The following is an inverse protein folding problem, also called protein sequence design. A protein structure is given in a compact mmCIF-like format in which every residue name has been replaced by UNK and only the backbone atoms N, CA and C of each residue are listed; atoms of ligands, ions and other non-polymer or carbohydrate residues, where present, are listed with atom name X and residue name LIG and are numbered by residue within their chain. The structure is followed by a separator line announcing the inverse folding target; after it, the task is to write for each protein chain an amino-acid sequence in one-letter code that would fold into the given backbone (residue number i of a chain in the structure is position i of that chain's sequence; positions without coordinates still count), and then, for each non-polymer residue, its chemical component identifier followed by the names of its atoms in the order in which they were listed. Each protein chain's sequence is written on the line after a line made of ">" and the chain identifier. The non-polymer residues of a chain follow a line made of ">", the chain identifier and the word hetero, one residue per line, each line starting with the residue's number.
data_IF_186129565175
#
_entry.id   IF_186129565175
#
_cell.length_a   1.000
_cell.length_b   1.000
_cell.length_c   1.000
_cell.angle_alpha   90.00
_cell.angle_beta   90.00
_cell.angle_gamma   90.00
#
_symmetry.space_group_name_H-M   'P 1'
#
loop_
_entity.id
_entity.type
_entity.pdbx_description
1 polymer ?
#
# COMPACT_ATOMS: atom_id res chain seq x y z
N UNK A 1 21.78 5.76 -2.80
CA UNK A 1 20.62 5.26 -3.68
C UNK A 1 19.55 4.25 -3.38
N UNK A 2 19.01 4.04 -2.66
CA UNK A 2 17.99 2.72 -2.03
C UNK A 2 16.61 2.86 -1.30
N UNK A 3 15.67 4.05 -2.24
CA UNK A 3 14.76 4.39 -1.30
C UNK A 3 13.36 4.28 -1.92
N UNK A 4 12.53 2.84 -1.52
CA UNK A 4 11.27 2.29 -1.86
C UNK A 4 11.17 2.47 -3.28
N UNK A 5 11.68 0.88 -3.80
CA UNK A 5 10.68 -0.29 -4.62
C UNK A 5 9.24 -0.59 -4.60
N UNK A 6 8.79 -0.85 -3.66
CA UNK A 6 7.70 -1.02 -3.39
C UNK A 6 6.33 -0.03 -3.33
N UNK A 7 6.96 1.28 -3.43
CA UNK A 7 5.41 2.29 -3.78
C UNK A 7 5.23 2.19 -5.22
N UNK A 8 6.72 2.46 -5.85
CA UNK A 8 6.49 2.84 -7.35
C UNK A 8 5.30 1.53 -8.03
N UNK A 9 5.60 0.11 -7.72
CA UNK A 9 4.49 -1.19 -7.95
C UNK A 9 3.03 -0.41 -7.23
N UNK A 10 2.55 -0.31 -6.14
CA UNK A 10 1.43 0.36 -5.74
C UNK A 10 0.87 1.18 -6.40
N UNK A 11 2.04 2.39 -6.88
CA UNK A 11 1.09 3.63 -7.74
C UNK A 11 0.88 2.95 -9.13
N UNK A 12 1.45 2.04 -9.69
CA UNK A 12 1.02 1.60 -11.04
C UNK A 12 -0.47 0.65 -10.87
N UNK A 13 -0.46 0.64 -9.93
CA UNK A 13 -2.29 0.12 -9.79
C UNK A 13 -3.16 0.81 -10.26
N UNK A 14 -4.01 0.24 -10.90
CA UNK A 14 -5.68 0.92 -11.46
C UNK A 14 -6.25 1.42 -9.83
N UNK A 15 -6.86 2.68 -10.24
CA UNK A 15 -7.41 3.28 -9.06
C UNK A 15 -9.22 2.68 -9.03
N UNK A 16 -9.42 2.11 -9.77
CA UNK A 16 -11.30 1.31 -10.20
C UNK A 16 -11.04 0.09 -9.62
N UNK A 17 -9.96 -0.38 -8.44
CA UNK A 17 -10.16 -1.69 -8.60
C UNK A 17 -9.76 -2.11 -7.63
N UNK A 18 -10.78 -3.10 -6.08
CA UNK A 18 -10.31 -3.15 -4.95
C UNK A 18 -8.54 -3.52 -4.86
N UNK A 19 -7.51 -3.27 -4.24
CA UNK A 19 -6.50 -3.83 -3.78
C UNK A 19 -6.18 -4.16 -2.55
N UNK A 20 -6.07 -5.51 -2.44
CA UNK A 20 -5.57 -6.53 -1.13
C UNK A 20 -4.00 -6.40 -0.65
N UNK A 21 -3.33 -5.60 -0.16
CA UNK A 21 -1.94 -5.29 0.36
C UNK A 21 -1.97 -6.50 1.60
N UNK A 22 -1.28 -7.54 1.08
CA UNK A 22 -0.43 -8.62 1.82
C UNK A 22 1.15 -8.20 2.67
N UNK A 23 0.80 -7.78 3.74
CA UNK A 23 2.72 -7.16 4.27
C UNK A 23 3.01 -8.51 5.29
N UNK A 24 2.26 -9.61 5.52
CA UNK A 24 2.59 -11.04 6.31
C UNK A 24 4.19 -11.41 6.24
N UNK A 25 4.59 -11.34 4.29
CA UNK A 25 5.91 -11.54 3.94
C UNK A 25 7.00 -10.47 4.17
N UNK A 26 7.05 -9.47 5.04
CA UNK A 26 7.66 -8.33 5.22
C UNK A 26 8.35 -8.33 6.54
N UNK A 27 9.51 -8.10 6.45
CA UNK A 27 10.23 -8.82 7.91
C UNK A 27 10.56 -7.16 8.47
N UNK A 28 10.98 -5.99 7.76
CA UNK A 28 11.27 -4.97 8.13
C UNK A 28 10.77 -4.03 7.35
N UNK A 29 9.11 -3.18 7.85
CA UNK A 29 9.06 -2.06 7.06
C UNK A 29 8.98 -0.88 7.61
N UNK A 30 10.27 0.00 7.05
CA UNK A 30 10.55 1.14 7.74
C UNK A 30 9.34 2.06 8.30
N UNK A 31 9.09 3.23 8.97
CA UNK A 31 8.33 4.51 9.43
C UNK A 31 8.01 4.83 8.17
N UNK A 32 8.46 5.57 7.74
CA UNK A 32 8.64 5.87 6.29
C UNK A 32 7.49 4.79 5.41
N UNK A 33 8.50 4.04 4.91
CA UNK A 33 7.28 2.69 3.92
C UNK A 33 5.80 3.24 4.47
N UNK A 34 6.07 2.78 5.99
CA UNK A 34 4.00 2.20 6.39
C UNK A 34 3.60 4.27 6.39
N UNK A 35 4.00 5.25 6.23
CA UNK A 35 3.40 6.23 6.13
C UNK A 35 2.86 6.29 5.10
N UNK A 36 3.75 6.12 4.00
CA UNK A 36 3.59 6.40 2.69
C UNK A 36 3.03 5.10 2.18
N UNK A 37 2.51 4.29 2.42
CA UNK A 37 1.42 3.13 2.57
C UNK A 37 0.09 3.53 2.73
N UNK A 38 0.04 4.13 4.00
CA UNK A 38 -1.01 4.60 4.44
C UNK A 38 -1.78 5.98 3.90
N UNK A 39 -1.02 6.59 2.89
CA UNK A 39 -0.89 7.63 2.35
C UNK A 39 -2.20 7.46 0.89
N UNK A 40 -0.90 6.20 0.67
CA UNK A 40 -1.54 5.59 -0.64
C UNK A 40 -2.64 4.81 -0.60
N UNK A 41 -3.09 3.67 0.67
CA UNK A 41 -4.15 3.31 0.69
C UNK A 41 -6.05 4.34 0.66
N UNK A 42 -5.05 5.28 1.35
CA UNK A 42 -6.43 6.59 1.58
C UNK A 42 -6.39 7.22 0.53
N UNK A 43 -5.12 7.41 -0.41
CA UNK A 43 -6.10 7.92 -1.77
C UNK A 43 -6.23 6.69 -3.05
N UNK A 44 -6.13 5.64 -2.83
CA UNK A 44 -6.92 4.58 -3.61
C UNK A 44 -8.42 3.98 -3.01
N UNK A 45 -8.36 4.26 -1.84
CA UNK A 45 -9.88 4.05 -0.85
C UNK A 45 -10.60 5.11 -1.38
N UNK A 46 -10.56 6.19 -2.26
CA UNK A 46 -11.38 7.88 -2.43
C UNK A 46 -12.08 7.52 -3.40
N UNK A 47 -13.17 7.80 -4.11
CA UNK A 47 -14.15 8.08 -4.69
C UNK A 47 -14.64 6.83 -5.35
N UNK A 48 -15.91 6.10 -4.77
CA UNK A 48 -16.70 4.91 -5.22
C UNK A 48 -16.11 3.77 -5.32
N UNK A 49 -14.41 3.62 -4.95
CA UNK A 49 -13.71 1.87 -4.99
C UNK A 49 -14.25 1.24 -3.43
N UNK A 50 -14.06 0.53 -3.37
CA UNK A 50 -13.74 -0.65 -1.64
C UNK A 50 -12.57 -0.20 -1.54
N UNK A 51 -12.24 -0.11 0.05
CA UNK A 51 -11.29 0.47 0.88
C UNK A 51 -10.34 -0.67 0.39
N UNK A 52 -8.96 -0.16 0.51
CA UNK A 52 -7.83 -1.11 0.43
C UNK A 52 -7.54 -1.97 1.68
N UNK A 53 -7.55 -2.94 1.33
CA UNK A 53 -6.94 -3.69 3.11
C UNK A 53 -5.91 -4.32 2.95
N UNK A 54 -4.98 -3.59 3.94
CA UNK A 54 -3.87 -3.78 4.29
C UNK A 54 -3.66 -5.18 5.58
N UNK A 55 -3.08 -6.25 4.88
CA UNK A 55 -3.11 -7.27 5.55
C UNK A 55 -1.80 -7.08 6.86
N UNK A 56 -1.65 -7.13 7.75
CA UNK A 56 -0.04 -7.11 8.22
C UNK A 56 -0.21 -8.52 8.86
N UNK A 57 0.67 -9.58 8.78
CA UNK A 57 0.46 -10.83 9.28
C UNK A 57 1.21 -10.49 11.10
N UNK A 58 0.62 -10.75 12.34
CA UNK A 58 1.00 -10.83 13.16
C UNK A 58 1.45 -11.85 13.82
#
# INVERSE_FOLDING_TARGET
>A
MSRRRILDGLEALPQHRPVDVDLSGVHHLDHACRTALRNWAARHSADGTEPVKVTSGV
#
